data_IF_942885557759
#
_entry.id   IF_942885557759
#
_cell.length_a   1.000
_cell.length_b   1.000
_cell.length_c   1.000
_cell.angle_alpha   90.00
_cell.angle_beta   90.00
_cell.angle_gamma   90.00
#
_symmetry.space_group_name_H-M   'P 1'
#
loop_
_entity.id
_entity.type
_entity.pdbx_description
1 polymer ?
#
# COMPACT_ATOMS: atom_id res chain seq x y z
N UNK A 1 9.58 -7.25 3.52
CA UNK A 1 9.18 -6.40 1.93
C UNK A 1 8.08 -6.24 1.49
N UNK A 2 7.55 -5.51 0.42
CA UNK A 2 6.38 -5.32 0.13
C UNK A 2 6.16 -6.42 -0.89
N UNK A 3 5.47 -6.97 -0.85
CA UNK A 3 5.30 -8.01 -2.36
C UNK A 3 4.81 -7.10 -3.56
N UNK A 4 5.37 -7.49 -4.60
CA UNK A 4 5.03 -6.88 -6.06
C UNK A 4 3.62 -7.05 -6.16
N UNK A 5 3.39 -5.47 -6.72
CA UNK A 5 1.49 -5.20 -6.81
C UNK A 5 1.36 -3.83 -7.86
N UNK A 6 1.16 -4.58 -8.78
CA UNK A 6 0.23 -3.10 -9.58
C UNK A 6 -1.16 -2.91 -9.17
N UNK A 7 -0.41 -1.52 -9.26
CA UNK A 7 -1.81 0.03 -8.81
C UNK A 7 -2.70 0.01 -10.10
N UNK A 8 -4.16 0.12 -10.09
CA UNK A 8 -5.13 0.09 -11.30
C UNK A 8 -5.05 1.51 -11.49
N UNK A 9 -5.13 2.66 -9.99
CA UNK A 9 -5.47 3.80 -10.40
C UNK A 9 -3.85 4.29 -9.97
N UNK A 10 -4.08 5.66 -9.63
CA UNK A 10 -2.92 6.80 -9.27
C UNK A 10 -2.70 6.47 -8.09
N UNK A 11 -1.24 6.59 -7.54
CA UNK A 11 -0.72 7.00 -5.75
C UNK A 11 -0.10 8.03 -5.88
N UNK A 12 -0.79 8.54 -4.70
CA UNK A 12 0.36 9.92 -3.98
C UNK A 12 0.72 9.19 -2.77
N UNK A 13 2.00 8.88 -2.97
CA UNK A 13 2.44 8.60 -1.13
C UNK A 13 3.41 9.92 -0.53
N UNK A 14 3.01 9.83 1.01
CA UNK A 14 4.18 10.79 1.55
C UNK A 14 5.14 9.55 2.30
N UNK A 15 6.14 10.26 2.71
CA UNK A 15 7.15 9.18 3.30
C UNK A 15 7.01 10.22 4.74
N UNK A 16 6.68 10.20 5.50
CA UNK A 16 6.31 10.71 6.77
C UNK A 16 7.42 10.40 7.93
N UNK A 17 8.12 9.09 7.93
CA UNK A 17 9.47 9.15 8.97
C UNK A 17 9.86 7.38 7.90
N UNK A 18 10.43 7.18 8.30
CA UNK A 18 11.67 6.27 8.18
C UNK A 18 12.04 6.46 6.60
N UNK A 19 12.88 5.41 6.13
CA UNK A 19 13.11 5.53 4.79
C UNK A 19 12.92 3.72 3.67
N UNK A 20 12.64 3.90 2.80
CA UNK A 20 12.43 2.90 1.96
C UNK A 20 13.13 2.76 0.94
N UNK A 21 13.08 1.59 0.07
CA UNK A 21 13.88 1.38 -1.11
C UNK A 21 13.32 0.35 -1.69
N UNK A 22 12.88 1.72 -3.37
CA UNK A 22 11.97 1.21 -4.54
C UNK A 22 13.05 0.22 -5.21
N UNK A 23 12.52 -1.35 -4.90
CA UNK A 23 12.90 -2.50 -5.74
C UNK A 23 13.75 -2.03 -7.08
N UNK A 24 12.51 -1.47 -8.06
CA UNK A 24 12.98 -1.64 -9.56
C UNK A 24 13.61 -0.46 -9.80
N UNK A 25 13.77 0.63 -9.01
CA UNK A 25 14.82 1.83 -9.23
C UNK A 25 15.82 1.87 -8.61
N UNK A 26 16.05 1.54 -7.65
CA UNK A 26 16.81 1.43 -6.54
C UNK A 26 17.10 2.74 -5.86
N UNK A 27 16.18 3.58 -5.66
CA UNK A 27 15.83 4.66 -4.89
C UNK A 27 15.38 4.76 -3.63
N UNK A 28 15.96 5.55 -3.00
CA UNK A 28 15.51 5.62 -1.64
C UNK A 28 14.83 6.63 -1.34
N UNK A 29 13.49 6.52 -0.59
CA UNK A 29 12.50 7.89 -0.29
C UNK A 29 12.91 8.20 1.74
N UNK A 30 12.52 9.14 1.74
CA UNK A 30 13.38 9.15 3.03
C UNK A 30 11.96 10.23 3.45
N UNK A 31 11.98 10.71 4.89
CA UNK A 31 10.94 11.55 5.19
C UNK A 31 10.96 12.80 4.59
N UNK A 32 9.94 12.95 4.32
CA UNK A 32 8.74 14.27 4.07
C UNK A 32 8.91 14.09 2.21
N UNK A 33 9.37 13.20 1.74
CA UNK A 33 9.81 13.02 0.08
C UNK A 33 8.30 12.27 -0.80
N UNK A 34 7.80 12.85 -1.56
CA UNK A 34 6.44 12.42 -2.46
C UNK A 34 6.53 12.18 -3.21
N UNK A 35 6.02 10.57 -3.18
CA UNK A 35 5.79 9.75 -4.60
C UNK A 35 4.85 10.01 -5.30
N UNK A 36 4.99 10.19 -6.63
CA UNK A 36 3.93 9.87 -7.53
C UNK A 36 3.86 9.03 -8.21
N UNK A 37 2.70 8.04 -8.68
CA UNK A 37 3.02 7.04 -9.79
C UNK A 37 1.48 6.63 -10.34
N UNK A 38 1.71 6.64 -11.59
CA UNK A 38 0.53 7.03 -12.72
C UNK A 38 -0.18 5.51 -12.35
N UNK A 39 -1.10 5.48 -13.07
CA UNK A 39 -2.21 4.42 -13.21
C UNK A 39 -1.17 2.77 -14.22
N UNK A 40 -1.74 1.38 -13.67
CA UNK A 40 -0.84 0.44 -13.97
C UNK A 40 0.50 0.61 -13.83
N UNK A 41 0.92 1.29 -12.94
CA UNK A 41 2.21 1.19 -12.04
C UNK A 41 2.92 -0.20 -11.20
N UNK A 42 4.05 -0.58 -11.37
CA UNK A 42 4.15 -2.17 -11.00
C UNK A 42 5.14 -1.67 -9.82
N UNK A 43 4.95 -1.88 -8.30
CA UNK A 43 6.28 -1.82 -7.68
C UNK A 43 6.57 -2.88 -6.27
N UNK A 44 7.13 -2.45 -5.82
CA UNK A 44 7.81 -3.03 -4.73
C UNK A 44 8.59 -2.21 -4.26
N UNK A 45 8.85 -2.17 -2.49
CA UNK A 45 9.69 -2.29 -1.97
C UNK A 45 9.74 -2.55 -0.17
N UNK A 46 10.99 -2.19 0.34
CA UNK A 46 11.29 -2.12 1.42
C UNK A 46 11.66 -1.64 2.12
N UNK A 47 11.47 -1.42 3.75
CA UNK A 47 11.79 -0.83 4.91
C UNK A 47 13.48 -0.86 4.63
N UNK A 48 14.52 0.45 4.26
CA UNK A 48 15.75 0.12 5.25
C UNK A 48 15.93 1.10 6.16
N UNK A 49 17.39 0.72 7.15
CA UNK A 49 17.80 1.49 8.40
C UNK A 49 16.96 1.08 9.54
N UNK A 50 17.31 1.45 10.78
CA UNK A 50 16.71 1.61 12.01
C UNK A 50 15.15 1.88 12.26
N UNK A 51 14.75 2.99 11.57
CA UNK A 51 13.79 2.98 12.34
C UNK A 51 11.99 2.64 11.39
N UNK A 52 10.96 2.47 11.61
CA UNK A 52 9.96 2.06 10.92
C UNK A 52 9.65 3.15 9.87
N UNK A 53 9.20 2.69 8.83
CA UNK A 53 9.34 3.61 7.94
C UNK A 53 7.07 3.83 7.79
N UNK A 54 6.76 5.08 7.78
CA UNK A 54 5.43 5.54 7.79
C UNK A 54 5.07 6.47 6.26
N UNK A 55 4.09 5.89 6.03
CA UNK A 55 4.34 6.53 4.96
C UNK A 55 2.49 6.64 5.25
N UNK A 56 2.08 7.88 4.46
CA UNK A 56 0.91 8.01 4.20
C UNK A 56 0.22 7.90 2.49
N UNK A 57 -0.45 6.87 2.21
CA UNK A 57 -0.59 6.57 0.73
C UNK A 57 -2.43 7.09 0.40
N UNK A 58 -2.61 7.74 -0.55
CA UNK A 58 -4.05 7.53 -1.32
C UNK A 58 -3.82 7.12 -2.75
N UNK A 59 -4.55 6.47 -3.15
CA UNK A 59 -4.89 5.42 -4.17
C UNK A 59 -6.24 5.33 -4.95
N UNK A 60 -6.64 5.43 -5.77
CA UNK A 60 -7.57 5.48 -6.38
C UNK A 60 -7.86 3.82 -7.18
N UNK A 61 -8.80 3.20 -7.61
CA UNK A 61 -9.12 2.29 -8.17
C UNK A 61 -8.32 0.86 -7.14
N UNK A 62 -7.85 -0.07 -7.66
CA UNK A 62 -7.08 -1.30 -6.62
C UNK A 62 -5.88 -1.45 -6.74
N UNK A 63 -5.24 -2.57 -5.79
CA UNK A 63 -4.12 -2.77 -5.83
C UNK A 63 -4.10 -4.34 -5.63
N UNK A 64 -3.66 -5.19 -7.16
CA UNK A 64 -3.55 -6.20 -7.71
C UNK A 64 -2.27 -6.69 -7.07
N UNK A 65 -1.89 -7.70 -6.11
CA UNK A 65 -0.69 -8.10 -6.43
C UNK A 65 -0.62 -9.89 -6.77
N UNK A 66 1.00 -9.55 -7.44
CA UNK A 66 1.06 -10.47 -8.23
C UNK A 66 2.20 -11.64 -7.68
N UNK A 67 2.36 -12.74 -8.89
CA UNK A 67 2.94 -13.76 -8.39
C UNK A 67 3.89 -13.83 -9.35
N UNK A 68 4.99 -14.67 -9.66
CA UNK A 68 6.33 -14.86 -9.79
C UNK A 68 6.24 -14.85 -12.01
N UNK A 69 5.08 -14.87 -12.03
CA UNK A 69 4.70 -14.74 -13.09
C UNK A 69 3.76 -14.05 -13.81
N UNK A 70 3.52 -12.85 -13.13
CA UNK A 70 2.68 -11.43 -13.27
C UNK A 70 1.72 -11.94 -13.65
N UNK A 71 1.08 -12.99 -12.83
CA UNK A 71 -0.18 -13.19 -12.36
C UNK A 71 -1.38 -12.62 -11.28
N UNK A 72 -2.43 -11.85 -11.45
CA UNK A 72 -2.51 -11.67 -10.06
C UNK A 72 -3.59 -13.15 -9.26
N UNK A 73 -3.07 -12.84 -8.12
CA UNK A 73 -2.96 -13.63 -6.58
C UNK A 73 -4.89 -13.67 -6.19
N UNK A 74 -4.15 -12.13 -6.02
CA UNK A 74 -5.53 -11.00 -5.15
C UNK A 74 -5.18 -9.68 -5.19
N UNK A 75 -6.48 -8.90 -4.13
CA UNK A 75 -6.47 -8.00 -4.42
C UNK A 75 -6.91 -6.87 -3.51
N UNK A 76 -6.81 -5.87 -3.12
CA UNK A 76 -7.39 -4.97 -1.96
C UNK A 76 -7.78 -3.28 -2.73
N UNK A 77 -9.39 -3.17 -2.46
CA UNK A 77 -9.76 -2.22 -3.07
C UNK A 77 -10.74 -1.46 -1.55
N UNK A 78 -11.32 -0.62 -1.89
CA UNK A 78 -11.90 0.00 -0.85
C UNK A 78 -13.02 -1.13 0.03
N UNK A 79 -13.63 -1.74 -0.71
CA UNK A 79 -14.36 -2.94 0.02
C UNK A 79 -14.07 -3.78 0.72
N UNK A 80 -12.67 -4.91 0.22
CA UNK A 80 -11.82 -5.29 0.72
C UNK A 80 -11.24 -4.83 2.19
N UNK A 81 -10.55 -3.75 1.55
CA UNK A 81 -10.57 -3.06 2.75
C UNK A 81 -11.10 -2.88 4.00
N UNK A 82 -12.87 -2.43 3.73
CA UNK A 82 -13.52 -2.23 4.69
C UNK A 82 -13.99 -3.55 5.59
N UNK A 83 -14.05 -4.60 4.42
CA UNK A 83 -14.29 -6.04 5.24
C UNK A 83 -13.56 -6.11 6.02
N UNK A 84 -12.36 -6.02 5.88
CA UNK A 84 -10.81 -6.15 6.59
C UNK A 84 -11.24 -5.60 8.03
N UNK A 85 -11.73 -4.46 8.18
CA UNK A 85 -12.08 -3.21 9.10
C UNK A 85 -12.67 -4.41 9.78
N UNK A 86 -14.22 -4.28 9.47
CA UNK A 86 -15.18 -4.82 10.06
C UNK A 86 -14.61 -5.93 10.61
N UNK A 87 -14.47 -7.08 10.17
CA UNK A 87 -13.47 -8.50 10.55
C UNK A 87 -12.94 -7.95 11.51
N UNK A 88 -11.88 -6.89 11.92
CA UNK A 88 -10.91 -6.78 12.76
C UNK A 88 -11.64 -6.15 14.39
N UNK A 89 -12.44 -5.80 14.39
CA UNK A 89 -13.84 -5.18 14.42
C UNK A 89 -14.44 -5.83 15.65
N UNK A 90 -14.75 -6.93 14.71
CA UNK A 90 -15.65 -8.19 15.27
C UNK A 90 -14.56 -8.97 16.24
N UNK A 91 -13.60 -8.95 16.33
CA UNK A 91 -12.33 -9.81 16.35
C UNK A 91 -12.21 -9.49 17.95
N UNK A 92 -12.21 -8.28 17.82
CA UNK A 92 -11.71 -7.16 19.02
C UNK A 92 -13.10 -6.50 20.05
N UNK A 93 -14.47 -7.16 20.17
CA UNK A 93 -15.63 -6.94 20.05
C UNK A 93 -15.79 -5.45 20.31
N UNK A 94 -15.13 -4.60 18.97
CA UNK A 94 -15.40 -3.18 18.84
C UNK A 94 -16.77 -3.33 17.84
N UNK A 95 -17.00 -1.57 17.71
CA UNK A 95 -18.28 -1.36 16.99
C UNK A 95 -17.59 -0.74 15.56
N UNK A 96 -17.66 -0.87 14.78
CA UNK A 96 -17.30 -0.12 14.01
C UNK A 96 -17.94 1.05 13.57
N UNK A 97 -17.10 2.20 13.77
CA UNK A 97 -16.93 3.84 13.39
C UNK A 97 -17.27 4.13 12.32
N UNK A 98 -16.61 3.10 11.07
CA UNK A 98 -16.68 4.30 9.78
C UNK A 98 -17.88 3.77 9.22
N UNK A 99 -18.55 4.59 7.95
CA UNK A 99 -19.26 4.02 7.02
C UNK A 99 -18.90 3.27 6.03
N UNK A 100 -19.38 2.66 5.76
CA UNK A 100 -19.26 1.91 4.28
C UNK A 100 -18.87 2.23 2.80
N UNK A 101 -18.11 1.73 2.36
CA UNK A 101 -17.80 2.89 1.40
C UNK A 101 -19.09 2.81 -0.06
#
# INVERSE_FOLDING_TARGET
>A
MIARHRHTGEVHALNISGWRELIYTNERVGPGVYVYEPPGNTDSWRAVGDEPCIIHITTTGRIEYLDADGNVTHHTDTHTAYAAYRDWCRAHDLQPTLSPP
#
